data_IF_875154556127
#
_entry.id   IF_875154556127
#
_cell.length_a   1.000
_cell.length_b   1.000
_cell.length_c   1.000
_cell.angle_alpha   90.00
_cell.angle_beta   90.00
_cell.angle_gamma   90.00
#
_symmetry.space_group_name_H-M   'P 1'
#
loop_
_entity.id
_entity.type
_entity.pdbx_description
1 polymer ?
#
# COMPACT_ATOMS: atom_id res chain seq x y z
N UNK A 1 9.58 -18.76 35.16
CA UNK A 1 7.94 -18.65 34.43
C UNK A 1 8.52 -18.83 32.64
N UNK A 2 8.24 -19.42 32.17
CA UNK A 2 8.04 -19.56 30.73
C UNK A 2 6.86 -19.08 30.00
N UNK A 3 7.12 -17.95 29.59
CA UNK A 3 5.60 -17.34 29.09
C UNK A 3 5.75 -18.18 28.01
N UNK A 4 4.55 -18.74 27.23
CA UNK A 4 4.33 -19.47 26.10
C UNK A 4 4.89 -18.05 25.06
N UNK A 5 5.80 -17.99 24.12
CA UNK A 5 6.24 -17.00 23.44
C UNK A 5 5.31 -17.67 21.68
N UNK A 6 4.87 -16.36 21.56
CA UNK A 6 4.12 -16.60 20.42
C UNK A 6 5.18 -17.23 19.60
N UNK A 7 4.96 -17.92 18.69
CA UNK A 7 5.61 -18.33 17.22
C UNK A 7 5.46 -17.69 15.99
N UNK A 8 6.41 -17.42 15.15
CA UNK A 8 6.38 -16.66 14.20
C UNK A 8 5.56 -16.97 13.32
N UNK A 9 4.64 -18.37 13.31
CA UNK A 9 4.05 -19.08 12.24
C UNK A 9 2.74 -18.46 12.59
N UNK A 10 2.25 -18.93 14.11
CA UNK A 10 1.49 -18.35 14.72
C UNK A 10 0.73 -16.82 14.10
N UNK A 11 1.93 -15.81 14.78
CA UNK A 11 1.92 -14.38 14.12
C UNK A 11 1.31 -14.25 12.11
N UNK A 12 2.03 -14.90 11.70
CA UNK A 12 2.03 -15.01 10.47
C UNK A 12 0.10 -15.78 9.95
N UNK A 13 -0.02 -16.62 10.65
CA UNK A 13 -1.22 -16.86 10.55
C UNK A 13 -2.12 -15.80 11.03
N UNK A 14 -1.74 -15.14 12.17
CA UNK A 14 -2.86 -14.34 12.43
C UNK A 14 -2.90 -12.76 11.81
N UNK A 15 -1.89 -12.53 10.93
CA UNK A 15 -1.52 -11.00 10.26
C UNK A 15 -3.16 -11.72 8.91
N UNK A 16 -2.43 -12.87 8.61
CA UNK A 16 -3.39 -13.36 6.83
C UNK A 16 -4.78 -13.26 7.23
N UNK A 17 -5.45 -13.54 8.20
CA UNK A 17 -6.56 -13.83 8.75
C UNK A 17 -7.10 -12.48 8.82
N UNK A 18 -6.29 -11.21 9.44
CA UNK A 18 -6.56 -9.93 9.82
C UNK A 18 -7.08 -9.27 8.36
N UNK A 19 -5.86 -9.65 7.28
CA UNK A 19 -6.10 -9.21 6.07
C UNK A 19 -7.19 -9.84 5.44
N UNK A 20 -7.59 -10.61 5.19
CA UNK A 20 -8.67 -11.77 4.84
C UNK A 20 -10.06 -10.92 5.62
N UNK A 21 -10.17 -10.54 6.67
CA UNK A 21 -11.00 -9.98 6.91
C UNK A 21 -11.14 -8.73 6.93
N UNK A 22 -10.08 -8.04 6.49
CA UNK A 22 -10.43 -6.25 6.06
C UNK A 22 -11.08 -6.91 4.35
N UNK A 23 -10.30 -8.25 3.70
CA UNK A 23 -10.89 -8.28 2.54
C UNK A 23 -12.13 -7.96 2.26
N UNK A 24 -12.90 -9.40 3.61
CA UNK A 24 -14.33 -9.41 3.62
C UNK A 24 -15.15 -8.10 4.38
N UNK A 25 -14.66 -7.29 4.14
CA UNK A 25 -15.60 -6.36 4.63
C UNK A 25 -15.66 -5.23 3.27
N UNK A 26 -14.54 -4.71 2.88
CA UNK A 26 -14.45 -4.58 1.93
C UNK A 26 -15.30 -4.85 0.98
N UNK A 27 -15.66 -6.32 0.34
CA UNK A 27 -15.86 -6.84 -0.54
C UNK A 27 -17.73 -6.75 -0.32
N UNK A 28 -18.05 -7.22 1.01
CA UNK A 28 -19.27 -6.91 1.24
C UNK A 28 -20.15 -5.67 0.78
N UNK A 29 -19.16 -4.42 0.97
CA UNK A 29 -19.73 -3.37 0.62
C UNK A 29 -20.16 -3.11 -1.14
N UNK A 30 -18.92 -3.79 -1.48
CA UNK A 30 -18.74 -3.62 -3.13
C UNK A 30 -20.27 -4.83 -3.79
N UNK A 31 -20.48 -5.89 -2.64
CA UNK A 31 -21.56 -6.47 -3.26
C UNK A 31 -22.88 -5.58 -2.77
N UNK A 32 -22.67 -4.97 -1.13
CA UNK A 32 -23.88 -4.15 -1.01
C UNK A 32 -24.32 -3.24 -2.52
N UNK A 33 -23.27 -2.50 -2.53
CA UNK A 33 -23.90 -1.91 -4.08
C UNK A 33 -24.02 -2.65 -5.49
N UNK A 34 -23.76 -3.21 -5.69
CA UNK A 34 -24.28 -4.87 -6.71
C UNK A 34 -25.84 -5.28 -6.44
N UNK A 35 -26.10 -5.54 -5.28
CA UNK A 35 -27.45 -5.62 -5.13
C UNK A 35 -28.31 -4.63 -4.76
N UNK A 36 -28.35 -3.36 -4.24
CA UNK A 36 -29.14 -2.42 -4.49
C UNK A 36 -29.33 -1.52 -5.57
N UNK A 37 -28.13 -1.84 -6.88
CA UNK A 37 -28.41 -0.92 -8.62
C UNK A 37 -27.90 -1.68 -9.21
N UNK A 38 -27.97 -3.03 -8.64
CA UNK A 38 -27.70 -4.22 -9.93
C UNK A 38 -26.15 -3.90 -10.43
N UNK A 39 -25.39 -5.15 -11.10
CA UNK A 39 -24.06 -5.31 -11.31
C UNK A 39 -24.36 -3.79 -12.55
N UNK A 40 -24.86 -3.35 -13.84
CA UNK A 40 -24.82 -2.08 -14.71
C UNK A 40 -24.48 -0.80 -13.58
N UNK A 41 -25.64 -0.77 -12.68
CA UNK A 41 -25.37 0.37 -11.67
C UNK A 41 -24.30 0.53 -10.68
N UNK A 42 -23.32 -0.60 -10.09
CA UNK A 42 -22.39 -0.57 -9.43
C UNK A 42 -21.12 -0.40 -10.47
N UNK A 43 -21.24 -1.38 -11.90
CA UNK A 43 -20.32 -0.94 -12.60
C UNK A 43 -20.28 1.26 -13.10
N UNK A 44 -21.47 1.52 -13.59
CA UNK A 44 -21.40 2.66 -13.84
C UNK A 44 -20.92 3.64 -12.66
N UNK A 45 -21.32 3.33 -11.40
CA UNK A 45 -20.68 4.01 -10.17
C UNK A 45 -19.26 4.34 -10.44
N UNK A 46 -18.84 2.86 -10.42
CA UNK A 46 -17.07 2.71 -10.43
C UNK A 46 -16.30 3.87 -11.23
N UNK A 47 -17.03 3.25 -12.61
CA UNK A 47 -16.49 4.21 -14.01
C UNK A 47 -16.86 5.26 -13.95
N UNK A 48 -17.68 6.25 -13.64
CA UNK A 48 -18.05 7.56 -13.96
C UNK A 48 -18.11 7.79 -12.77
N UNK A 49 -17.79 7.55 -11.42
CA UNK A 49 -18.56 8.46 -10.30
C UNK A 49 -19.80 9.00 -9.73
N UNK A 50 -20.68 8.76 -10.52
CA UNK A 50 -21.62 9.37 -10.48
C UNK A 50 -22.71 8.15 -10.63
N UNK A 51 -23.72 7.94 -9.74
CA UNK A 51 -24.88 7.56 -9.98
C UNK A 51 -26.09 8.08 -9.05
N UNK A 52 -27.10 8.23 -8.78
CA UNK A 52 -28.26 8.41 -8.29
C UNK A 52 -28.15 7.80 -7.05
N UNK A 53 -28.32 9.08 -5.66
CA UNK A 53 -28.05 7.73 -4.29
C UNK A 53 -26.81 7.71 -3.92
N UNK A 54 -26.88 7.21 -2.48
CA UNK A 54 -25.47 7.22 -2.00
C UNK A 54 -25.59 5.68 -2.12
N UNK A 55 -23.49 5.75 -2.64
CA UNK A 55 -23.09 4.72 -2.92
C UNK A 55 -22.02 4.16 -1.76
N UNK A 56 -22.02 2.94 -1.27
CA UNK A 56 -21.00 2.56 -0.26
C UNK A 56 -19.32 2.60 -0.87
N UNK A 57 -19.22 2.45 -1.65
CA UNK A 57 -17.71 1.81 -2.46
C UNK A 57 -17.59 2.94 -3.64
N UNK A 58 -16.34 2.87 -3.53
CA UNK A 58 -15.84 3.85 -5.53
C UNK A 58 -15.06 2.56 -5.90
N UNK A 59 -14.22 3.45 -7.09
CA UNK A 59 -13.46 2.18 -8.05
C UNK A 59 -12.37 1.59 -7.16
N UNK A 60 -11.44 2.92 -6.30
CA UNK A 60 -10.32 2.37 -5.29
C UNK A 60 -10.90 0.94 -4.38
N UNK A 61 -12.11 0.89 -4.04
CA UNK A 61 -12.62 -0.57 -3.40
C UNK A 61 -12.33 -1.52 -3.66
N UNK A 62 -12.21 -1.84 -4.99
CA UNK A 62 -12.18 -2.83 -5.94
C UNK A 62 -10.62 -3.02 -5.85
N UNK A 63 -9.80 -2.51 -5.96
CA UNK A 63 -7.85 -2.24 -5.44
C UNK A 63 -7.47 -2.53 -4.58
N UNK A 64 -8.66 -2.06 -3.50
CA UNK A 64 -8.49 -2.80 -1.95
C UNK A 64 -8.33 -3.82 -1.63
N UNK A 65 -9.82 -3.94 -2.11
CA UNK A 65 -10.28 -5.68 -1.83
C UNK A 65 -9.18 -6.32 -2.43
N UNK A 66 -8.36 -6.13 -4.07
CA UNK A 66 -8.04 -7.15 -5.11
C UNK A 66 -6.03 -7.13 -4.07
N UNK A 67 -5.91 -6.05 -3.39
CA UNK A 67 -4.65 -5.89 -2.14
C UNK A 67 -5.17 -6.83 -1.07
N UNK A 68 -5.87 -6.78 -0.15
CA UNK A 68 -5.73 -7.51 0.63
C UNK A 68 -5.85 -8.59 0.71
N UNK A 69 -6.82 -9.47 -0.67
CA UNK A 69 -6.96 -10.85 -0.95
C UNK A 69 -5.77 -11.36 -1.07
N UNK A 70 -4.75 -10.62 -2.25
CA UNK A 70 -3.45 -11.20 -2.57
C UNK A 70 -2.65 -10.87 -1.33
N UNK A 71 -2.45 -9.83 -0.37
CA UNK A 71 -1.86 -9.81 1.02
C UNK A 71 -2.50 -11.04 2.15
N UNK A 72 -3.17 -11.26 2.02
CA UNK A 72 -3.65 -12.75 3.18
C UNK A 72 -3.37 -13.96 2.24
N UNK A 73 -3.75 -14.12 0.98
CA UNK A 73 -2.95 -15.32 0.28
C UNK A 73 -1.52 -15.36 0.15
N UNK A 74 -0.90 -14.74 0.25
CA UNK A 74 0.49 -14.28 0.18
C UNK A 74 0.87 -14.73 1.45
N UNK A 75 0.60 -14.33 2.23
CA UNK A 75 1.14 -14.73 4.13
C UNK A 75 0.45 -15.97 4.49
N UNK A 76 -0.71 -16.36 3.75
CA UNK A 76 -0.91 -18.05 4.09
C UNK A 76 -0.17 -18.75 3.37
N UNK A 77 0.68 -18.52 2.18
CA UNK A 77 1.29 -19.56 1.09
C UNK A 77 2.72 -19.05 1.64
N UNK A 78 3.05 -18.11 2.71
CA UNK A 78 4.51 -17.77 2.94
C UNK A 78 5.24 -17.44 1.59
N UNK A 79 4.58 -16.42 0.84
CA UNK A 79 5.29 -15.87 -0.41
C UNK A 79 6.51 -14.88 -0.14
N UNK A 80 7.66 -14.54 -0.78
CA UNK A 80 8.00 -13.65 -0.94
C UNK A 80 7.91 -12.25 -0.96
N UNK A 81 8.05 -10.93 -0.23
CA UNK A 81 7.18 -9.79 -0.20
C UNK A 81 6.09 -10.05 0.23
N UNK A 82 5.52 -10.75 0.91
CA UNK A 82 3.82 -11.07 1.74
C UNK A 82 3.98 -9.68 2.77
N UNK A 83 5.04 -9.67 3.42
CA UNK A 83 5.32 -8.47 4.39
C UNK A 83 4.63 -7.03 3.73
N UNK A 84 5.61 -6.94 2.31
CA UNK A 84 5.41 -5.96 1.90
C UNK A 84 3.94 -5.21 1.48
N UNK A 85 3.42 -6.78 1.09
CA UNK A 85 1.66 -6.94 0.82
C UNK A 85 1.50 -6.60 2.08
N UNK A 86 0.97 -7.01 3.08
CA UNK A 86 0.85 -7.02 4.32
C UNK A 86 0.32 -5.37 4.85
N UNK A 87 1.93 -4.98 4.51
CA UNK A 87 2.17 -3.48 4.87
C UNK A 87 1.78 -2.58 4.51
N UNK A 88 1.04 -2.64 2.99
CA UNK A 88 0.67 -1.94 1.89
C UNK A 88 -0.51 -1.81 1.92
N UNK A 89 -1.52 -3.02 2.39
CA UNK A 89 -2.70 -3.31 2.77
C UNK A 89 -3.34 -2.65 3.84
N UNK A 90 -2.64 -2.95 4.60
CA UNK A 90 -2.71 -2.10 6.15
C UNK A 90 -2.36 -0.77 6.27
N UNK A 91 -1.38 -0.13 5.59
CA UNK A 91 -1.54 1.21 4.99
C UNK A 91 -2.69 2.25 4.39
N UNK A 92 -3.09 1.25 3.67
CA UNK A 92 -3.84 1.63 2.41
C UNK A 92 -5.46 1.94 3.67
N UNK A 93 -5.42 0.78 4.11
CA UNK A 93 -7.13 0.65 4.48
C UNK A 93 -7.58 1.45 5.94
N UNK A 94 -5.83 1.64 6.72
CA UNK A 94 -6.21 3.05 7.54
C UNK A 94 -6.56 4.60 6.55
N UNK A 95 -5.60 4.51 5.27
CA UNK A 95 -5.55 6.28 5.26
C UNK A 95 -6.57 6.26 4.81
N UNK A 96 -7.33 4.81 4.18
CA UNK A 96 -8.99 5.24 3.03
C UNK A 96 -10.48 5.06 4.16
N UNK A 97 -9.95 4.61 5.67
CA UNK A 97 -11.21 4.13 6.27
C UNK A 97 -11.17 5.53 7.63
N UNK A 98 -9.73 6.36 7.62
CA UNK A 98 -9.71 6.95 8.95
C UNK A 98 -10.49 8.23 8.40
N UNK A 99 -10.63 8.82 6.78
CA UNK A 99 -11.63 10.19 7.16
C UNK A 99 -13.01 9.49 7.36
N UNK A 100 -13.37 7.99 7.14
CA UNK A 100 -14.78 7.61 7.11
C UNK A 100 -15.12 7.41 7.99
N UNK A 101 -14.55 7.50 9.14
CA UNK A 101 -14.54 7.56 10.58
C UNK A 101 -14.43 8.69 11.19
N UNK A 102 -13.65 9.39 11.10
CA UNK A 102 -13.52 10.88 11.71
C UNK A 102 -14.77 11.70 11.19
N UNK A 103 -15.18 11.79 9.93
CA UNK A 103 -16.28 11.95 9.16
C UNK A 103 -17.63 11.78 10.08
N UNK A 104 -17.83 10.30 10.14
CA UNK A 104 -19.26 9.90 10.30
C UNK A 104 -19.80 9.93 12.19
N UNK A 105 -18.22 9.78 12.55
CA UNK A 105 -18.41 9.66 13.96
C UNK A 105 -18.26 10.92 14.93
N UNK A 106 -16.93 12.02 14.56
CA UNK A 106 -16.53 12.79 15.00
C UNK A 106 -17.05 14.38 15.03
N UNK A 107 -17.73 14.35 12.89
CA UNK A 107 -18.29 15.50 12.67
C UNK A 107 -19.72 15.42 12.49
N UNK A 108 -20.49 16.50 13.72
CA UNK A 108 -21.88 16.47 13.64
C UNK A 108 -22.90 16.37 12.71
N UNK A 109 -23.58 16.05 12.92
CA UNK A 109 -25.11 16.28 12.03
C UNK A 109 -25.53 17.25 11.94
N UNK A 110 -24.62 18.44 11.54
CA UNK A 110 -25.22 19.72 11.46
C UNK A 110 -24.05 20.02 9.93
N UNK A 111 -23.16 19.18 9.99
CA UNK A 111 -22.37 19.21 8.73
C UNK A 111 -22.85 19.73 6.97
N UNK A 112 -22.68 21.30 6.27
CA UNK A 112 -23.95 20.46 4.99
C UNK A 112 -23.23 19.98 4.15
N UNK A 113 -22.08 19.18 4.59
CA UNK A 113 -21.12 18.87 3.83
C UNK A 113 -21.44 17.07 3.37
N UNK A 114 -21.98 16.36 4.52
CA UNK A 114 -22.87 15.12 4.70
C UNK A 114 -24.04 15.63 4.62
N UNK A 115 -24.87 16.62 4.07
CA UNK A 115 -26.57 16.71 3.99
C UNK A 115 -27.17 16.53 4.80
N UNK A 116 -28.46 15.78 4.48
CA UNK A 116 -29.71 14.95 5.17
C UNK A 116 -29.43 13.42 5.14
N UNK A 117 -28.01 13.53 4.97
CA UNK A 117 -27.77 11.83 5.72
C UNK A 117 -28.23 10.78 6.51
N UNK A 118 -29.22 10.72 6.43
CA UNK A 118 -29.61 9.98 7.52
C UNK A 118 -30.44 8.76 7.71
N UNK A 119 -29.99 7.53 8.26
CA UNK A 119 -30.09 6.11 7.51
C UNK A 119 -29.38 4.90 8.58
N UNK A 120 -30.15 3.80 8.83
CA UNK A 120 -29.37 2.80 9.33
C UNK A 120 -28.28 2.28 8.38
N UNK A 121 -27.91 2.33 7.17
CA UNK A 121 -27.05 2.18 6.81
C UNK A 121 -25.26 3.34 6.73
N UNK A 122 -25.81 4.71 7.37
CA UNK A 122 -24.70 5.48 7.24
C UNK A 122 -24.20 4.69 8.89
N UNK A 123 -24.91 4.76 9.37
CA UNK A 123 -24.15 3.60 11.17
C UNK A 123 -23.35 2.40 10.75
N UNK A 124 -23.84 1.57 9.63
CA UNK A 124 -23.63 0.39 9.62
C UNK A 124 -22.08 0.78 9.01
N UNK A 125 -21.88 1.64 7.70
CA UNK A 125 -21.17 2.37 6.93
C UNK A 125 -19.69 2.19 7.68
N UNK A 126 -20.53 3.42 9.25
CA UNK A 126 -19.49 3.80 10.13
C UNK A 126 -18.60 2.74 10.89
N UNK A 127 -19.06 2.04 11.64
CA UNK A 127 -19.22 1.22 12.72
C UNK A 127 -18.47 0.23 11.92
N UNK A 128 -18.46 -0.69 10.60
CA UNK A 128 -17.41 -1.51 10.05
C UNK A 128 -16.57 -0.88 9.40
N UNK A 129 -16.59 0.72 9.16
CA UNK A 129 -15.37 1.13 9.27
C UNK A 129 -14.18 1.09 10.60
N UNK A 130 -14.60 1.81 11.54
CA UNK A 130 -14.28 1.57 12.69
C UNK A 130 -13.45 0.30 12.83
N UNK A 131 -14.14 -0.53 12.87
CA UNK A 131 -13.73 -2.13 13.25
C UNK A 131 -12.68 -2.70 11.60
N UNK A 132 -12.49 -1.90 10.74
CA UNK A 132 -11.57 -1.83 9.91
C UNK A 132 -10.25 -1.34 10.51
N UNK A 133 -10.49 -0.04 10.73
CA UNK A 133 -8.81 1.05 11.35
C UNK A 133 -8.72 -0.30 12.58
N UNK A 134 -9.71 -0.44 13.76
CA UNK A 134 -9.01 -1.26 14.73
C UNK A 134 -8.06 -2.90 14.11
N UNK A 135 -8.79 -3.07 13.14
CA UNK A 135 -8.33 -4.38 12.86
C UNK A 135 -6.77 -3.88 12.19
N UNK A 136 -7.03 -3.05 11.46
CA UNK A 136 -5.33 -2.43 10.87
C UNK A 136 -4.40 -1.83 11.93
N UNK A 137 -5.02 -1.32 13.11
CA UNK A 137 -3.96 -1.17 13.92
C UNK A 137 -3.88 -2.09 14.66
N UNK A 138 -4.43 -2.94 14.91
CA UNK A 138 -3.86 -4.98 15.42
C UNK A 138 -3.09 -5.83 14.26
N UNK A 139 -3.39 -5.45 12.98
CA UNK A 139 -2.26 -6.24 11.86
C UNK A 139 -0.73 -5.14 11.55
N UNK A 140 -1.28 -4.01 12.45
CA UNK A 140 0.06 -3.38 12.23
C UNK A 140 1.05 -3.62 13.17
N UNK A 141 0.49 -3.60 14.40
CA UNK A 141 1.28 -4.32 15.89
C UNK A 141 1.95 -5.51 15.41
N UNK A 142 1.39 -6.55 14.59
CA UNK A 142 1.83 -7.84 14.89
C UNK A 142 2.81 -7.76 13.42
N UNK A 143 2.66 -6.89 12.47
CA UNK A 143 3.37 -6.64 11.75
C UNK A 143 4.98 -6.32 12.31
N UNK A 144 5.41 -5.25 13.23
CA UNK A 144 6.11 -4.69 13.93
C UNK A 144 6.65 -6.07 14.81
N UNK A 145 5.99 -6.50 15.19
CA UNK A 145 6.24 -7.42 16.13
C UNK A 145 6.97 -8.73 15.33
N UNK A 146 6.57 -9.19 14.18
CA UNK A 146 7.21 -9.99 12.95
C UNK A 146 8.35 -9.48 12.73
N UNK A 147 8.51 -8.36 12.61
CA UNK A 147 9.89 -7.74 12.19
C UNK A 147 10.58 -7.66 13.54
N UNK A 148 10.32 -7.56 14.48
CA UNK A 148 10.94 -7.69 15.44
C UNK A 148 11.73 -8.88 16.04
N UNK A 149 10.79 -9.97 16.06
CA UNK A 149 11.10 -11.36 15.77
C UNK A 149 12.38 -11.98 14.65
N UNK A 150 11.92 -11.41 13.67
CA UNK A 150 12.88 -11.37 12.49
C UNK A 150 14.59 -10.80 12.37
N UNK A 151 14.20 -9.40 13.44
CA UNK A 151 15.82 -8.93 13.78
C UNK A 151 16.40 -9.48 14.81
N UNK A 152 15.53 -10.17 15.89
CA UNK A 152 16.45 -10.85 16.83
C UNK A 152 17.24 -12.26 16.27
N UNK A 153 16.04 -12.71 15.01
CA UNK A 153 16.82 -13.91 14.87
C UNK A 153 17.55 -13.94 13.36
N UNK A 154 17.91 -12.63 13.30
CA UNK A 154 19.00 -12.23 11.93
C UNK A 154 20.38 -11.55 13.27
N UNK A 155 20.14 -11.13 14.05
CA UNK A 155 21.42 -10.73 14.75
C UNK A 155 21.73 -12.10 15.48
N UNK A 156 21.32 -12.97 16.10
CA UNK A 156 22.04 -14.56 16.28
C UNK A 156 22.77 -15.26 14.74
N UNK A 157 22.67 -14.86 13.50
CA UNK A 157 22.92 -15.65 12.49
C UNK A 157 23.93 -14.26 11.69
N UNK A 158 24.50 -13.41 12.20
CA UNK A 158 24.96 -12.65 10.97
C UNK A 158 26.64 -12.66 10.67
N UNK A 159 26.83 -13.64 11.72
CA UNK A 159 28.21 -14.05 11.13
C UNK A 159 28.94 -14.27 10.03
N UNK A 160 27.23 -13.78 8.83
CA UNK A 160 28.16 -14.41 7.09
C UNK A 160 27.51 -13.41 6.24
N UNK A 161 27.25 -12.08 6.51
CA UNK A 161 26.54 -11.25 6.25
C UNK A 161 27.31 -10.76 4.66
N UNK A 162 27.17 -11.11 3.53
CA UNK A 162 27.34 -10.93 2.17
C UNK A 162 26.40 -10.05 1.68
N UNK A 163 26.88 -8.99 0.90
CA UNK A 163 26.17 -7.96 -0.14
C UNK A 163 25.19 -8.26 -1.04
N UNK A 164 23.80 -8.13 -0.45
CA UNK A 164 23.12 -8.79 -2.09
C UNK A 164 22.93 -7.50 -3.41
N UNK A 165 23.38 -8.25 -4.44
CA UNK A 165 23.14 -7.42 -5.54
C UNK A 165 21.84 -6.77 -5.93
N UNK A 166 21.58 -5.46 -6.50
CA UNK A 166 20.64 -4.66 -6.81
C UNK A 166 19.65 -5.15 -8.08
N UNK A 167 18.56 -5.59 -7.64
CA UNK A 167 17.70 -6.20 -8.78
C UNK A 167 16.92 -5.02 -9.16
N UNK A 168 17.24 -5.16 -10.88
CA UNK A 168 16.80 -4.34 -11.91
C UNK A 168 15.52 -3.85 -11.78
N UNK A 169 14.25 -4.75 -10.85
CA UNK A 169 13.07 -4.42 -10.43
C UNK A 169 13.03 -3.57 -9.63
N UNK A 170 13.92 -3.41 -8.54
CA UNK A 170 13.77 -2.35 -7.46
C UNK A 170 13.95 -1.06 -7.80
N UNK A 171 14.58 -0.80 -8.90
CA UNK A 171 15.10 0.46 -9.75
C UNK A 171 13.53 1.09 -10.77
N UNK A 172 13.21 -0.11 -11.20
CA UNK A 172 12.24 0.08 -12.25
C UNK A 172 10.74 0.50 -11.46
N UNK A 173 10.82 0.36 -10.21
CA UNK A 173 9.36 -0.19 -9.62
C UNK A 173 9.93 1.38 -8.43
N UNK A 174 10.99 1.86 -8.13
CA UNK A 174 11.16 2.54 -7.98
C UNK A 174 11.15 4.06 -8.56
N UNK A 175 11.49 4.44 -9.98
CA UNK A 175 11.09 4.86 -10.79
C UNK A 175 9.83 5.35 -11.26
N UNK A 176 9.13 4.54 -11.16
CA UNK A 176 7.52 4.33 -11.86
C UNK A 176 7.19 5.27 -11.00
N UNK A 177 7.25 4.56 -9.40
CA UNK A 177 6.46 5.57 -8.25
C UNK A 177 6.77 6.85 -8.00
N UNK A 178 8.32 7.16 -8.34
CA UNK A 178 8.48 8.79 -8.46
C UNK A 178 7.75 9.09 -9.58
N UNK A 179 7.47 8.76 -10.64
CA UNK A 179 7.09 9.82 -11.54
C UNK A 179 5.47 9.94 -11.28
N UNK A 180 5.01 8.56 -10.51
CA UNK A 180 3.88 8.53 -10.05
C UNK A 180 3.63 9.68 -9.12
N UNK A 181 4.52 10.01 -8.31
CA UNK A 181 4.30 10.95 -7.22
C UNK A 181 4.39 12.21 -7.62
N UNK A 182 5.25 12.72 -9.26
CA UNK A 182 5.31 13.61 -9.52
C UNK A 182 3.72 13.91 -9.79
N UNK A 183 3.22 13.60 -10.70
CA UNK A 183 1.79 13.52 -10.79
C UNK A 183 0.61 13.91 -10.09
N UNK A 184 1.07 12.92 -8.88
CA UNK A 184 0.25 13.14 -7.82
C UNK A 184 0.03 15.10 -7.06
N UNK A 185 1.92 15.16 -7.07
CA UNK A 185 1.59 16.26 -6.57
C UNK A 185 1.13 17.48 -7.70
N UNK A 186 1.40 17.43 -8.87
CA UNK A 186 1.06 18.20 -9.72
C UNK A 186 -0.20 18.47 -9.71
N UNK A 187 -1.19 17.32 -9.41
CA UNK A 187 -2.49 17.55 -9.30
C UNK A 187 -3.08 18.22 -8.27
N UNK A 188 -2.23 17.98 -6.92
CA UNK A 188 -2.99 18.62 -5.59
C UNK A 188 -2.59 19.90 -6.15
N UNK A 189 -1.43 20.67 -6.71
CA UNK A 189 -1.20 22.01 -7.11
C UNK A 189 -1.62 22.58 -8.31
N UNK A 190 -2.62 21.78 -9.27
CA UNK A 190 -3.00 22.68 -10.07
C UNK A 190 -4.87 22.74 -9.44
N UNK A 191 -5.43 21.71 -8.91
CA UNK A 191 -6.25 21.78 -7.88
C UNK A 191 -6.63 23.20 -6.99
N UNK A 192 -5.06 23.54 -6.32
CA UNK A 192 -4.96 24.34 -5.35
C UNK A 192 -5.10 25.84 -5.98
N UNK A 193 -4.23 25.80 -7.32
CA UNK A 193 -4.84 27.14 -8.43
C UNK A 193 -6.70 26.77 -8.54
N UNK A 194 -6.88 25.84 -8.98
CA UNK A 194 -8.52 25.50 -9.46
C UNK A 194 -9.89 26.60 -8.30
N UNK A 195 -9.41 26.11 -7.24
CA UNK A 195 -10.28 25.98 -6.13
C UNK A 195 -9.95 26.45 -5.20
N UNK A 196 -8.78 27.06 -4.93
CA UNK A 196 -8.00 28.10 -4.05
C UNK A 196 -7.83 27.24 -2.58
N UNK A 197 -6.56 27.63 -2.09
CA UNK A 197 -5.97 26.83 -0.87
C UNK A 197 -6.73 26.65 0.16
N UNK A 198 -7.83 27.55 0.30
CA UNK A 198 -8.46 26.77 1.62
C UNK A 198 -9.62 25.94 1.14
N UNK A 199 -9.86 25.58 -0.03
CA UNK A 199 -11.07 24.87 -0.54
C UNK A 199 -10.43 23.38 -0.69
N UNK A 200 -9.13 23.67 -1.47
CA UNK A 200 -8.09 22.35 -0.82
C UNK A 200 -8.07 21.97 -0.22
N UNK A 201 -7.64 22.85 1.50
CA UNK A 201 -7.08 22.22 2.71
C UNK A 201 -8.71 21.46 3.25
N UNK A 202 -9.79 22.27 3.14
CA UNK A 202 -11.19 21.22 3.15
C UNK A 202 -11.40 19.83 2.75
N UNK A 203 -10.67 19.70 1.52
CA UNK A 203 -10.57 18.35 0.81
C UNK A 203 -9.78 17.95 0.78
N UNK A 204 -8.59 17.77 1.31
CA UNK A 204 -7.64 17.27 1.82
C UNK A 204 -8.01 17.08 3.50
N UNK A 205 -8.46 17.26 4.35
CA UNK A 205 -8.74 16.83 5.50
C UNK A 205 -9.73 16.00 5.22
N UNK A 206 -10.42 15.68 4.11
CA UNK A 206 -12.06 15.15 3.70
C UNK A 206 -12.96 15.67 3.55
N UNK A 207 -12.96 16.77 3.43
CA UNK A 207 -14.65 17.15 4.06
C UNK A 207 -14.81 17.35 2.01
N UNK A 208 -16.27 17.25 1.91
CA UNK A 208 -16.53 17.25 0.75
C UNK A 208 -17.17 15.88 0.32
N UNK A 209 -16.74 14.81 0.49
CA UNK A 209 -17.25 13.27 -0.43
C UNK A 209 -18.58 12.98 -0.07
N UNK A 210 -19.68 13.84 -0.36
CA UNK A 210 -20.66 13.30 -0.03
C UNK A 210 -21.98 12.59 -1.01
N UNK A 211 -20.48 12.12 -2.21
CA UNK A 211 -21.02 10.75 -3.28
C UNK A 211 -21.18 9.36 -2.65
N UNK A 212 -19.96 8.88 -1.84
CA UNK A 212 -19.89 7.56 -1.52
C UNK A 212 -19.03 7.59 -0.19
N UNK A 213 -20.16 6.83 0.73
CA UNK A 213 -19.72 6.75 2.34
C UNK A 213 -18.27 6.76 2.51
N UNK A 214 -17.40 5.70 1.85
CA UNK A 214 -16.25 4.95 1.94
C UNK A 214 -15.44 5.26 1.08
N UNK A 215 -15.60 6.49 0.38
CA UNK A 215 -14.88 7.27 -0.73
C UNK A 215 -14.22 8.12 -0.16
N UNK A 216 -13.09 8.90 0.04
CA UNK A 216 -12.65 10.16 -0.15
C UNK A 216 -12.49 10.81 -1.04
N UNK A 217 -12.74 12.18 -0.69
CA UNK A 217 -12.29 13.00 -1.91
C UNK A 217 -10.88 13.20 -2.62
N UNK A 218 -11.15 13.00 -3.60
CA UNK A 218 -9.67 13.13 -5.08
C UNK A 218 -8.26 13.64 -4.39
N UNK A 219 -8.32 15.08 -3.80
CA UNK A 219 -7.46 15.73 -3.28
C UNK A 219 -6.55 14.57 -2.13
N UNK A 220 -7.53 14.47 -1.67
CA UNK A 220 -7.04 13.40 -0.10
C UNK A 220 -6.28 11.91 -0.95
N UNK A 221 -7.22 11.69 -1.39
CA UNK A 221 -6.64 10.20 -2.29
C UNK A 221 -5.52 10.55 -2.59
N UNK A 222 -4.88 11.63 -3.83
CA UNK A 222 -3.69 11.96 -4.21
C UNK A 222 -2.43 12.67 -3.49
N UNK A 223 -3.21 12.42 -1.76
CA UNK A 223 -2.08 13.15 -0.96
C UNK A 223 -1.62 11.60 -0.08
N UNK A 224 -2.62 11.01 -0.06
CA UNK A 224 -2.37 9.15 0.82
C UNK A 224 -1.10 8.48 -0.40
N UNK A 225 -1.53 8.74 -2.19
CA UNK A 225 -1.18 8.20 -2.55
C UNK A 225 0.83 9.00 -2.85
N UNK A 226 0.79 10.52 -2.37
CA UNK A 226 2.13 10.94 -2.57
C UNK A 226 2.99 10.62 -1.70
N UNK A 227 2.23 10.39 -0.34
CA UNK A 227 3.19 9.70 0.89
C UNK A 227 3.23 8.27 0.39
N UNK A 228 2.63 7.07 0.14
CA UNK A 228 2.46 5.56 -0.07
C UNK A 228 3.79 5.73 -1.58
N UNK A 229 3.83 6.52 -2.36
CA UNK A 229 4.56 6.54 -3.57
C UNK A 229 5.95 7.01 -2.84
N UNK A 230 6.18 7.95 -2.52
CA UNK A 230 6.86 8.10 -1.27
C UNK A 230 7.98 7.41 -0.49
N UNK A 231 7.29 6.84 0.33
CA UNK A 231 7.62 5.66 0.92
C UNK A 231 7.73 4.17 0.36
N UNK A 232 7.37 3.91 -0.90
CA UNK A 232 7.90 2.71 -1.96
C UNK A 232 8.87 3.17 -2.86
N UNK A 233 9.42 4.75 -2.76
CA UNK A 233 10.79 5.30 -3.17
C UNK A 233 11.91 4.55 -2.35
N UNK A 234 11.46 4.87 -1.11
CA UNK A 234 12.06 5.03 0.07
C UNK A 234 12.66 3.50 0.39
N UNK A 235 11.31 2.81 0.35
CA UNK A 235 12.02 1.68 0.51
C UNK A 235 13.21 0.67 -0.23
N UNK A 236 12.70 1.18 -1.62
CA UNK A 236 13.39 0.81 -3.35
C UNK A 236 14.81 1.35 -2.96
N UNK A 237 14.77 2.30 -2.56
CA UNK A 237 16.54 3.28 -2.26
C UNK A 237 17.19 2.74 -1.33
N UNK A 238 16.38 2.45 -0.13
CA UNK A 238 17.33 1.19 0.87
C UNK A 238 17.12 -0.15 0.51
N UNK A 239 16.88 -0.28 0.01
CA UNK A 239 17.18 -2.00 -0.79
C UNK A 239 16.33 -2.92 0.22
N UNK A 240 15.32 -2.54 0.67
CA UNK A 240 14.57 -3.17 2.06
C UNK A 240 14.00 -4.12 1.34
N UNK A 241 13.94 -5.84 2.07
CA UNK A 241 13.28 -6.54 1.74
C UNK A 241 11.85 -7.07 1.25
N UNK A 242 11.27 -5.81 1.83
CA UNK A 242 9.77 -5.22 1.80
C UNK A 242 9.16 -4.50 0.79
N UNK A 243 10.19 -3.75 -0.14
CA UNK A 243 10.25 -2.92 -1.40
C UNK A 243 9.59 -3.33 -2.64
N UNK A 244 9.84 -5.12 -3.12
CA UNK A 244 8.69 -5.54 -4.17
C UNK A 244 7.72 -6.00 -3.70
N UNK A 245 7.43 -6.30 -2.34
CA UNK A 245 5.77 -6.40 -1.73
C UNK A 245 5.24 -5.61 -1.68
N UNK A 246 5.88 -4.37 -1.25
CA UNK A 246 5.09 -2.98 -1.57
C UNK A 246 4.76 -2.52 -2.42
N UNK A 247 5.67 -2.17 -3.39
CA UNK A 247 5.39 -2.31 -4.96
C UNK A 247 3.82 -3.24 -5.58
N UNK A 248 3.93 -4.01 -5.38
CA UNK A 248 3.16 -4.90 -5.88
C UNK A 248 1.89 -4.98 -5.72
N UNK A 249 1.60 -4.19 -3.86
CA UNK A 249 0.63 -4.07 -3.56
C UNK A 249 0.53 -2.80 -3.93
N UNK A 250 0.80 -1.71 -4.07
CA UNK A 250 0.99 -0.13 -4.74
C UNK A 250 0.28 -0.71 -6.10
N UNK A 251 0.71 -1.52 -7.00
CA UNK A 251 0.11 -1.76 -8.03
C UNK A 251 -1.03 -2.10 -8.47
N UNK A 252 -1.62 -3.17 -7.56
CA UNK A 252 -2.74 -3.69 -7.35
C UNK A 252 -3.82 -3.48 -6.91
N UNK A 253 -3.55 -2.22 -6.13
CA UNK A 253 -4.70 -0.93 -5.29
C UNK A 253 -4.91 0.02 -6.42
N UNK A 254 -3.73 0.41 -7.65
CA UNK A 254 -4.37 1.58 -8.32
C UNK A 254 -4.64 0.54 -9.68
N UNK A 255 -4.34 -0.56 -10.30
CA UNK A 255 -4.38 -1.12 -11.56
C UNK A 255 -6.18 -0.94 -11.70
N UNK A 256 -7.32 -1.40 -10.58
CA UNK A 256 -8.33 -1.54 -10.98
C UNK A 256 -9.20 0.27 -10.76
N UNK A 257 -8.61 1.18 -10.02
CA UNK A 257 -9.51 2.45 -10.30
C UNK A 257 -8.33 2.73 -11.93
N UNK A 258 -7.73 2.92 -11.93
CA UNK A 258 -6.87 3.33 -13.49
C UNK A 258 -7.77 2.76 -14.42
N UNK A 259 -7.82 1.48 -14.12
CA UNK A 259 -9.12 0.57 -15.40
C UNK A 259 -9.82 1.12 -15.89
N UNK A 260 -11.11 1.38 -14.31
CA UNK A 260 -12.22 2.09 -14.58
C UNK A 260 -12.17 3.71 -14.45
N UNK A 261 -11.74 3.91 -14.62
CA UNK A 261 -11.43 5.40 -15.25
C UNK A 261 -10.96 5.82 -16.65
N UNK A 262 -9.68 4.77 -17.31
CA UNK A 262 -9.86 4.88 -18.62
C UNK A 262 -11.02 3.67 -19.06
N UNK A 263 -11.85 3.13 -19.14
CA UNK A 263 -13.52 2.61 -19.35
C UNK A 263 -14.27 4.13 -19.56
N UNK A 264 -13.99 4.58 -18.15
CA UNK A 264 -14.87 5.58 -18.88
C UNK A 264 -14.43 6.48 -19.44
N UNK A 265 -13.41 7.18 -19.79
CA UNK A 265 -13.18 7.97 -21.14
C UNK A 265 -13.68 7.58 -22.38
N UNK A 266 -13.42 5.48 -22.08
CA UNK A 266 -13.36 4.71 -23.81
C UNK A 266 -14.77 5.06 -23.91
N UNK A 267 -15.53 4.87 -23.41
CA UNK A 267 -17.25 5.51 -23.50
C UNK A 267 -18.12 6.45 -23.22
N UNK A 268 -16.88 7.71 -23.20
CA UNK A 268 -17.34 8.93 -23.22
C UNK A 268 -18.01 9.62 -21.89
N UNK A 269 -17.58 9.27 -21.00
CA UNK A 269 -18.67 9.25 -19.58
C UNK A 269 -18.62 10.25 -18.74
N UNK A 270 -16.91 10.44 -18.76
CA UNK A 270 -16.60 11.84 -18.17
C UNK A 270 -15.85 12.78 -19.29
N UNK A 271 -15.65 14.21 -18.72
CA UNK A 271 -14.48 15.01 -19.24
C UNK A 271 -13.13 14.63 -19.04
N UNK A 272 -12.61 14.83 -20.21
CA UNK A 272 -11.44 14.05 -20.42
C UNK A 272 -10.67 14.89 -20.83
N UNK A 273 -9.31 14.89 -20.29
CA UNK A 273 -8.13 16.15 -20.18
C UNK A 273 -7.01 15.16 -20.25
N UNK A 274 -6.07 15.71 -21.76
CA UNK A 274 -5.14 14.74 -22.25
C UNK A 274 -4.36 14.31 -20.91
N UNK A 275 -3.86 15.42 -19.67
CA UNK A 275 -3.59 14.96 -18.60
C UNK A 275 -3.73 13.89 -17.93
N UNK A 276 -5.32 13.79 -17.79
CA UNK A 276 -5.82 12.66 -16.74
C UNK A 276 -5.67 11.59 -17.81
N UNK A 277 -6.02 11.42 -18.82
CA UNK A 277 -5.79 10.12 -19.27
C UNK A 277 -4.26 9.25 -19.62
N UNK A 278 -3.74 10.25 -19.86
CA UNK A 278 -1.68 10.05 -19.53
C UNK A 278 -1.94 9.68 -18.29
N UNK A 279 -2.22 9.97 -17.22
CA UNK A 279 -1.64 9.61 -15.85
C UNK A 279 -2.44 8.05 -15.43
N UNK A 280 -3.64 8.04 -16.13
CA UNK A 280 -4.60 6.55 -15.78
C UNK A 280 -3.98 5.80 -16.48
N UNK A 281 -3.79 5.90 -18.07
CA UNK A 281 -2.89 5.37 -18.97
C UNK A 281 -1.09 4.99 -18.21
N UNK A 282 -0.50 5.78 -17.17
CA UNK A 282 1.02 5.38 -17.20
C UNK A 282 0.07 4.22 -15.41
N UNK A 283 -0.58 5.08 -14.32
CA UNK A 283 -0.97 3.80 -13.64
C UNK A 283 -1.47 2.35 -13.68
N UNK A 284 -2.35 2.34 -15.01
CA UNK A 284 -2.28 1.13 -15.33
C UNK A 284 -1.75 0.28 -15.82
N UNK A 285 -0.48 1.16 -16.88
CA UNK A 285 -0.12 0.23 -17.59
C UNK A 285 1.95 0.47 -16.58
N UNK A 286 1.72 1.20 -16.54
CA UNK A 286 2.83 1.52 -15.17
C UNK A 286 2.96 0.04 -13.67
N UNK A 287 1.21 -0.25 -13.46
CA UNK A 287 1.46 -1.23 -12.29
C UNK A 287 1.68 -2.21 -13.03
N UNK A 288 0.94 -2.78 -14.22
CA UNK A 288 0.58 -3.98 -15.12
C UNK A 288 2.18 -4.30 -14.93
N UNK A 289 3.29 -3.25 -15.66
CA UNK A 289 4.41 -3.41 -15.65
C UNK A 289 5.40 -4.04 -14.24
N UNK A 290 4.92 -3.15 -13.51
CA UNK A 290 5.44 -3.95 -11.81
C UNK A 290 5.19 -5.04 -11.39
N UNK A 291 3.99 -5.70 -11.69
CA UNK A 291 3.72 -6.74 -10.91
C UNK A 291 4.57 -7.89 -12.47
N UNK A 292 4.76 -7.32 -13.85
CA UNK A 292 4.96 -8.56 -14.80
C UNK A 292 6.03 -8.86 -14.01
N UNK A 293 7.43 -7.71 -13.95
CA UNK A 293 8.18 -7.42 -14.00
C UNK A 293 8.78 -8.38 -12.31
N UNK A 294 8.46 -8.20 -11.52
CA UNK A 294 8.13 -8.77 -9.95
C UNK A 294 8.03 -10.09 -10.10
N UNK A 295 6.74 -10.75 -10.98
CA UNK A 295 6.41 -12.05 -11.46
C UNK A 295 7.40 -12.96 -11.82
N UNK A 296 8.18 -12.41 -12.88
CA UNK A 296 9.21 -12.58 -13.81
C UNK A 296 10.53 -12.78 -13.06
N UNK A 297 10.84 -12.07 -12.40
CA UNK A 297 12.13 -12.32 -10.82
C UNK A 297 11.45 -13.33 -10.12
N UNK A 298 10.52 -13.41 -9.64
CA UNK A 298 10.32 -14.82 -8.92
C UNK A 298 10.39 -15.55 -9.74
N UNK A 299 9.79 -16.36 -10.97
CA UNK A 299 9.65 -16.92 -11.65
C UNK A 299 11.48 -17.14 -12.25
N UNK A 300 12.67 -16.23 -12.22
CA UNK A 300 13.75 -16.73 -12.27
C UNK A 300 14.53 -17.27 -11.38
N UNK A 301 14.32 -16.68 -9.99
CA UNK A 301 14.39 -17.14 -8.75
C UNK A 301 14.15 -18.39 -8.29
N UNK A 302 13.28 -19.15 -8.72
CA UNK A 302 12.70 -20.63 -8.93
C UNK A 302 13.39 -21.71 -9.67
N UNK A 303 14.23 -20.81 -10.67
CA UNK A 303 15.33 -21.49 -11.85
C UNK A 303 16.39 -21.94 -11.16
N UNK A 304 16.89 -22.22 -10.15
CA UNK A 304 17.87 -22.60 -9.98
C UNK A 304 18.56 -24.35 -10.08
N UNK A 305 19.40 -24.56 -11.36
CA UNK A 305 19.72 -26.00 -11.03
C UNK A 305 19.24 -27.18 -11.58
N UNK A 306 18.23 -27.74 -11.30
CA UNK A 306 17.57 -28.22 -12.54
C UNK A 306 17.96 -29.28 -13.76
N UNK A 307 19.09 -27.70 -13.94
CA UNK A 307 19.63 -28.20 -15.60
C UNK A 307 20.74 -28.91 -14.99
N UNK A 308 21.74 -28.84 -13.68
CA UNK A 308 22.74 -29.44 -13.82
C UNK A 308 23.21 -30.69 -12.74
N UNK A 309 21.87 -31.51 -13.24
CA UNK A 309 21.79 -32.76 -12.38
C UNK A 309 21.67 -33.61 -13.90
N UNK A 310 21.04 -33.32 -14.76
CA UNK A 310 20.94 -34.02 -16.09
C UNK A 310 22.26 -34.07 -17.36
N UNK A 311 22.90 -33.20 -17.14
CA UNK A 311 24.90 -33.42 -17.34
C UNK A 311 24.93 -34.94 -17.10
N UNK A 312 24.63 -35.98 -16.54
CA UNK A 312 25.17 -36.88 -16.39
C UNK A 312 26.66 -37.69 -17.48
N UNK A 313 27.28 -36.85 -17.25
CA UNK A 313 28.62 -37.20 -18.22
C UNK A 313 28.49 -38.94 -18.36
N UNK A 314 28.44 -39.09 -19.18
CA UNK A 314 27.90 -40.93 -19.94
C UNK A 314 29.39 -41.36 -19.09
N UNK A 315 28.99 -42.82 -17.97
CA UNK A 315 30.24 -43.12 -17.72
C UNK A 315 30.48 -44.30 -18.79
N UNK A 316 31.80 -43.51 -19.17
CA UNK A 316 33.24 -43.98 -19.97
C UNK A 316 32.91 -45.46 -19.39
N UNK A 317 32.46 -46.31 -19.96
CA UNK A 317 32.99 -47.87 -19.66
C UNK A 317 34.40 -47.93 -19.28
N UNK A 318 34.69 -48.21 -18.08
CA UNK A 318 36.02 -48.41 -17.78
C UNK A 318 36.56 -50.06 -18.04
N UNK A 319 37.13 -50.19 -19.46
CA UNK A 319 37.21 -51.34 -19.77
C UNK A 319 38.26 -51.69 -18.84
N UNK A 320 37.86 -53.04 -18.44
CA UNK A 320 38.58 -54.11 -17.38
C UNK A 320 39.92 -54.35 -18.36
N UNK A 321 40.79 -54.20 -18.22
CA UNK A 321 41.80 -54.46 -18.59
C UNK A 321 42.47 -55.72 -17.68
N UNK A 322 42.16 -57.15 -18.86
CA UNK A 322 42.35 -58.20 -17.67
C UNK A 322 43.97 -58.13 -18.29
N UNK A 323 44.98 -58.59 -17.04
CA UNK A 323 46.18 -59.07 -17.34
C UNK A 323 47.12 -58.40 -16.92
N UNK A 324 47.45 -57.95 -15.27
CA UNK A 324 48.50 -57.75 -14.33
C UNK A 324 48.76 -58.53 -13.24
N UNK A 325 50.11 -59.45 -12.95
CA UNK A 325 50.01 -60.55 -12.14
C UNK A 325 50.27 -59.61 -10.65
N UNK A 326 49.88 -60.00 -9.84
CA UNK A 326 49.67 -59.61 -8.34
C UNK A 326 51.29 -59.38 -7.77
N UNK A 327 51.39 -58.66 -7.46
CA UNK A 327 52.62 -58.31 -6.82
C UNK A 327 51.59 -58.17 -4.92
N UNK A 328 52.60 -58.67 -4.22
CA UNK A 328 51.76 -58.95 -2.74
C UNK A 328 52.18 -57.01 -2.08
N UNK A 329 51.21 -56.81 -2.11
CA UNK A 329 50.94 -56.11 -1.13
C UNK A 329 51.12 -55.78 0.42
N UNK A 330 51.72 -55.81 1.30
CA UNK A 330 52.53 -55.49 2.43
C UNK A 330 51.21 -54.70 3.43
N UNK A 331 50.90 -54.77 4.37
CA UNK A 331 49.91 -54.04 4.84
C UNK A 331 50.29 -52.55 5.31
N UNK A 332 49.98 -51.33 4.31
CA UNK A 332 50.61 -50.05 5.06
C UNK A 332 49.88 -49.67 6.15
N UNK A 333 50.49 -49.32 7.07
CA UNK A 333 49.84 -48.15 7.93
C UNK A 333 49.19 -46.85 7.85
N UNK A 334 47.82 -47.16 7.80
CA UNK A 334 47.07 -45.99 7.56
C UNK A 334 47.40 -44.60 8.58
N UNK A 335 48.47 -43.72 8.12
CA UNK A 335 49.07 -42.45 8.46
C UNK A 335 47.95 -41.85 8.29
N UNK A 336 47.56 -41.13 9.01
CA UNK A 336 46.05 -40.04 8.70
C UNK A 336 46.96 -38.63 8.12
N UNK A 337 46.22 -38.39 7.24
CA UNK A 337 47.26 -37.20 6.67
C UNK A 337 46.74 -35.62 7.49
N UNK A 338 47.90 -35.49 8.48
CA UNK A 338 47.45 -33.72 8.42
C UNK A 338 46.94 -32.43 8.09
N UNK A 339 45.66 -32.64 8.75
CA UNK A 339 45.55 -31.32 7.87
C UNK A 339 45.74 -30.31 7.42
N UNK A 340 45.62 -29.46 6.29
CA UNK A 340 46.52 -28.16 6.19
C UNK A 340 46.00 -27.01 7.38
N UNK A 341 46.60 -26.67 8.24
CA UNK A 341 47.01 -25.72 9.05
C UNK A 341 46.07 -24.79 8.11
N UNK A 342 45.11 -23.80 8.89
CA UNK A 342 44.10 -23.23 8.34
C UNK A 342 45.00 -21.89 8.20
N UNK A 343 45.22 -21.06 7.16
CA UNK A 343 45.96 -19.49 7.14
C UNK A 343 45.37 -18.79 8.52
N UNK A 344 46.35 -18.40 9.22
CA UNK A 344 46.01 -17.27 10.19
C UNK A 344 44.97 -16.09 9.65
N UNK A 345 43.69 -15.87 10.32
CA UNK A 345 43.28 -15.02 10.06
C UNK A 345 43.80 -13.42 10.18
N UNK A 346 43.99 -12.82 9.31
CA UNK A 346 44.84 -11.22 9.34
C UNK A 346 43.64 -10.69 10.96
N UNK A 347 44.42 -10.43 11.66
CA UNK A 347 44.23 -9.18 13.05
C UNK A 347 43.36 -8.33 12.48
N UNK A 348 42.44 -8.56 12.66
CA UNK A 348 40.85 -6.79 12.54
C UNK A 348 41.74 -5.77 13.50
N UNK A 349 41.90 -4.67 12.56
CA UNK A 349 42.49 -3.78 13.15
C UNK A 349 41.50 -3.10 14.61
N UNK A 350 41.94 -2.78 15.77
CA UNK A 350 41.62 -2.32 16.84
C UNK A 350 40.28 -1.29 16.47
N UNK A 351 39.30 -1.27 17.03
CA UNK A 351 38.53 0.21 17.15
C UNK A 351 38.95 0.95 17.93
N UNK A 352 39.24 1.98 16.96
CA UNK A 352 39.55 3.12 17.85
C UNK A 352 37.94 3.74 18.22
N UNK A 353 38.03 3.85 19.71
CA UNK A 353 36.75 4.92 20.00
C UNK A 353 37.50 5.78 20.12
N UNK A 354 36.58 7.13 19.09
CA UNK A 354 36.88 8.34 19.22
C UNK A 354 35.64 8.50 19.70
N UNK A 355 35.66 8.77 21.37
CA UNK A 355 35.03 9.49 22.08
C UNK A 355 35.32 10.92 21.68
N UNK A 356 33.97 11.68 21.97
CA UNK A 356 34.28 13.32 21.73
C UNK A 356 33.71 14.16 20.20
N UNK A 357 32.25 13.66 20.27
CA UNK A 357 31.91 15.10 19.21
C UNK A 357 30.80 15.41 20.84
N UNK A 358 30.65 16.63 20.53
CA UNK A 358 30.34 17.69 21.35
C UNK A 358 28.90 18.04 20.44
N UNK A 359 27.68 17.68 20.48
CA UNK A 359 26.68 18.56 20.38
C UNK A 359 26.43 19.50 20.98
N UNK A 360 25.98 20.73 20.45
CA UNK A 360 25.54 21.84 21.50
C UNK A 360 24.11 22.00 21.98
N UNK A 361 24.22 21.85 22.77
CA UNK A 361 22.48 22.08 23.48
C UNK A 361 21.90 23.82 23.02
N UNK A 362 20.81 23.50 21.90
CA UNK A 362 19.91 24.37 21.66
C UNK A 362 19.31 24.65 22.77
N UNK A 363 19.46 25.49 23.32
CA UNK A 363 18.28 26.77 23.94
C UNK A 363 17.56 26.91 23.38
N UNK A 364 16.27 26.23 23.77
CA UNK A 364 14.94 26.80 23.27
C UNK A 364 14.44 27.66 23.95
N UNK A 365 14.40 28.56 23.26
CA UNK A 365 13.77 29.77 23.19
C UNK A 365 12.85 30.11 23.54
N UNK A 366 11.93 30.55 24.95
CA UNK A 366 10.79 30.13 24.78
C UNK A 366 10.02 31.79 23.73
N UNK A 367 9.43 31.33 22.42
CA UNK A 367 8.35 32.35 21.62
C UNK A 367 7.32 32.43 22.22
N UNK A 368 7.13 33.79 23.38
CA UNK A 368 5.73 34.54 23.71
C UNK A 368 4.79 34.73 22.65
N UNK A 369 4.01 33.66 22.61
CA UNK A 369 3.04 34.09 21.34
C UNK A 369 2.05 35.11 22.59
N UNK A 370 2.04 36.81 21.53
CA UNK A 370 1.31 37.12 21.70
C UNK A 370 0.56 37.16 20.80
N UNK A 371 -0.96 36.85 21.50
CA UNK A 371 -2.11 36.79 21.23
C UNK A 371 -2.52 38.18 20.83
N UNK A 372 -2.99 38.27 19.42
CA UNK A 372 -3.26 39.76 19.17
C UNK A 372 -5.02 40.04 18.92
N UNK A 373 -5.41 40.93 19.90
CA UNK A 373 -6.62 40.57 20.89
C UNK A 373 -7.85 41.15 19.16
N UNK A 374 -8.44 40.17 19.79
CA UNK A 374 -9.93 39.91 19.14
C UNK A 374 -10.66 41.23 18.85
N UNK A 375 -10.66 41.92 17.44
CA UNK A 375 -11.37 42.92 17.49
C UNK A 375 -12.88 42.33 16.73
N UNK A 376 -13.83 42.90 17.95
CA UNK A 376 -15.24 42.66 17.88
C UNK A 376 -15.34 43.47 16.46
N UNK A 377 -15.97 43.33 15.67
CA UNK A 377 -16.66 43.51 14.76
C UNK A 377 -18.42 43.24 14.63
N UNK A 378 -18.94 43.91 15.74
CA UNK A 378 -20.48 44.10 15.23
C UNK A 378 -21.00 44.69 14.58
N UNK A 379 -21.35 43.87 13.31
CA UNK A 379 -22.24 44.43 12.39
C UNK A 379 -23.23 43.78 12.34
N UNK A 380 -24.74 45.24 12.57
CA UNK A 380 -25.90 45.25 12.53
C UNK A 380 -26.31 45.06 11.35
N UNK A 381 -26.69 43.99 10.76
CA UNK A 381 -27.96 44.07 9.50
C UNK A 381 -29.46 43.09 9.89
N UNK A 382 -30.41 44.00 10.42
CA UNK A 382 -31.19 44.45 10.57
C UNK A 382 -31.99 44.85 9.15
N UNK A 383 -32.39 44.63 8.12
CA UNK A 383 -33.27 45.17 7.47
C UNK A 383 -34.30 44.36 6.39
N UNK A 384 -35.39 44.17 7.06
CA UNK A 384 -36.95 43.63 6.75
C UNK A 384 -37.00 44.05 5.25
N UNK A 385 -37.94 43.00 4.78
CA UNK A 385 -38.50 43.11 3.49
C UNK A 385 -39.22 42.38 3.19
N UNK A 386 -40.16 41.85 3.23
CA UNK A 386 -41.14 41.18 2.43
C UNK A 386 -42.01 40.83 1.19
N UNK A 387 -41.91 40.48 0.26
CA UNK A 387 -43.03 40.63 -0.52
C UNK A 387 -42.96 39.52 -2.07
N UNK A 388 -43.97 38.47 -1.66
CA UNK A 388 -45.18 38.53 -1.91
C UNK A 388 -45.07 38.78 -3.64
N UNK A 389 -45.25 38.01 -4.57
CA UNK A 389 -45.35 37.41 -5.80
C UNK A 389 -45.63 36.43 -6.33
N UNK A 390 -47.19 36.22 -6.16
CA UNK A 390 -48.53 35.32 -6.73
C UNK A 390 -47.55 35.23 -8.36
N UNK A 391 -47.88 33.76 -8.99
CA UNK A 391 -47.52 33.51 -10.58
C UNK A 391 -48.47 32.59 -10.79
N UNK A 392 -49.40 33.37 -11.71
CA UNK A 392 -50.51 32.25 -12.07
C UNK A 392 -49.73 31.79 -13.47
N UNK A 393 -50.45 30.13 -13.62
CA UNK A 393 -49.83 29.02 -14.66
C UNK A 393 -50.28 29.83 -15.32
N UNK A 394 -49.78 29.90 -16.56
CA UNK A 394 -50.34 30.39 -18.37
C UNK A 394 -50.78 28.79 -19.01
N UNK A 395 -51.82 28.20 -19.36
CA UNK A 395 -51.98 27.49 -20.47
C UNK A 395 -51.58 28.22 -22.19
N UNK A 396 -50.70 27.36 -22.24
CA UNK A 396 -50.70 27.25 -23.72
C UNK A 396 -50.28 25.70 -24.65
N UNK A 397 -51.33 25.11 -25.11
CA UNK A 397 -51.36 24.27 -26.41
C UNK A 397 -50.68 24.43 -27.28
N UNK A 398 -50.47 23.58 -28.28
CA UNK A 398 -49.95 23.43 -29.84
C UNK A 398 -48.68 23.34 -30.21
N UNK A 399 -48.19 22.48 -30.65
CA UNK A 399 -49.08 21.64 -31.40
C UNK A 399 -48.58 20.08 -31.99
#
# INVERSE_FOLDING_TARGET
MNRPGMSINQVRIAVALLSLALFAQTTFWLLYDIVVRGLPGAWSLWTTGWVPGLSATSSLDLGLAALQLCAGLAALFRTRGAGGLLMTSCTVTLGFRLPAVWYLLLDSPSDPWFGTLKGASLNAVGSTAVLAVVICLVLGGLLLLARHMEYEAAASNSVTGGVRPVKVTATASGLLLAVLNVFYIGRNAVTAFQVGPGVLTDLIVGKGSGRAILAVPSPYQWVCLTVLCGAGMLLAARRRPTAPGFSVGLSLFMMPSAFTELWGYAVGSMPVTAVDTSQSLLEFVGSAAVVALIVGDVRRDRRPDDADLDVMTPAVPMRTAAGVPAVPVTPAVATTPAAPAAPAAPAAPAAQDDEDDDAPEEAVEAVEITVPAQRDTDTDASTDAGASADRPATEAAGA
#
